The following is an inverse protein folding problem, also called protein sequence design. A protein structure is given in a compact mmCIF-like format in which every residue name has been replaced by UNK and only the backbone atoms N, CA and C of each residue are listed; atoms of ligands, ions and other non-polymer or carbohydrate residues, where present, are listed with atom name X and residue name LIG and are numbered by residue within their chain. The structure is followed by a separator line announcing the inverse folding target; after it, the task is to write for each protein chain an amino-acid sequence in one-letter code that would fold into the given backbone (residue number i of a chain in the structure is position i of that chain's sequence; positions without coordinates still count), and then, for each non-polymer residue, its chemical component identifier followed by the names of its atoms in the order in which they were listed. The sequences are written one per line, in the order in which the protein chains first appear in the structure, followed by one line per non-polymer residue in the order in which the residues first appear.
data_IF_978743975610
#
_entry.id   IF_978743975610
#
_cell.length_a   1.000
_cell.length_b   1.000
_cell.length_c   1.000
_cell.angle_alpha   90.00
_cell.angle_beta   90.00
_cell.angle_gamma   90.00
#
_symmetry.space_group_name_H-M   'P 1'
#
loop_
_entity.id
_entity.type
_entity.pdbx_description
1 polymer ?
#
# COMPACT_ATOMS: atom_id res chain seq x y z
N UNK A 1 68.69 20.93 15.69
CA UNK A 1 67.93 22.45 14.84
C UNK A 1 66.81 21.63 14.57
N UNK A 2 65.66 21.34 15.57
CA UNK A 2 64.34 20.80 15.12
C UNK A 2 63.22 22.37 16.07
N UNK A 3 62.62 22.23 14.71
CA UNK A 3 61.88 23.45 15.01
C UNK A 3 60.20 23.09 15.55
N UNK A 4 60.06 23.46 16.91
CA UNK A 4 58.56 23.08 17.55
C UNK A 4 57.90 24.04 16.69
N UNK A 5 57.04 23.18 16.34
CA UNK A 5 55.90 23.43 15.67
C UNK A 5 54.65 23.48 16.10
N UNK A 6 54.40 24.50 16.07
CA UNK A 6 53.27 25.40 17.01
C UNK A 6 52.18 24.77 17.17
N UNK A 7 51.79 24.62 18.56
CA UNK A 7 50.96 23.60 18.99
C UNK A 7 49.10 24.06 18.35
N UNK A 8 48.73 26.04 17.80
CA UNK A 8 48.12 25.74 17.30
C UNK A 8 47.60 25.59 15.56
N UNK A 9 49.17 24.97 14.71
CA UNK A 9 48.95 24.46 13.45
C UNK A 9 48.56 23.02 14.04
N UNK A 10 49.09 22.15 15.19
CA UNK A 10 48.64 21.05 15.27
C UNK A 10 46.75 21.08 15.29
N UNK A 11 46.57 21.92 15.99
CA UNK A 11 45.06 21.85 16.59
C UNK A 11 44.36 22.40 14.98
N UNK A 12 44.59 23.12 14.26
CA UNK A 12 44.24 23.66 12.72
C UNK A 12 44.62 22.35 11.96
N UNK A 13 45.16 21.56 12.10
CA UNK A 13 45.51 20.45 11.12
C UNK A 13 44.05 19.23 11.54
N UNK A 14 44.32 19.05 12.57
CA UNK A 14 43.43 17.99 13.05
C UNK A 14 41.99 18.54 13.31
N UNK A 15 41.85 19.47 13.61
CA UNK A 15 40.16 20.32 12.76
C UNK A 15 39.75 20.30 11.17
N UNK A 16 40.83 20.40 10.67
CA UNK A 16 40.46 20.27 8.76
C UNK A 16 40.49 18.72 8.77
N UNK A 17 41.25 17.81 9.21
CA UNK A 17 40.70 16.09 9.17
C UNK A 17 39.82 15.56 9.52
N UNK A 18 39.13 16.84 10.38
CA UNK A 18 37.65 15.94 11.04
C UNK A 18 36.44 16.60 10.12
N UNK A 19 36.72 17.33 9.34
CA UNK A 19 35.66 17.66 8.46
C UNK A 19 35.60 17.12 6.73
N UNK A 20 37.22 16.18 6.44
CA UNK A 20 36.82 15.83 5.18
C UNK A 20 36.41 14.60 5.39
N UNK A 21 35.56 13.64 6.40
CA UNK A 21 35.34 12.38 6.71
C UNK A 21 33.75 12.19 6.50
N UNK A 22 32.83 12.89 6.49
CA UNK A 22 31.86 12.71 5.83
C UNK A 22 30.90 12.27 4.43
N UNK A 23 31.43 11.60 3.92
CA UNK A 23 30.91 11.30 2.61
C UNK A 23 29.03 10.61 3.17
N UNK A 24 28.24 11.70 2.47
CA UNK A 24 27.02 11.47 2.89
C UNK A 24 26.59 10.91 1.78
N UNK A 25 26.67 8.91 2.26
CA UNK A 25 26.08 8.00 1.32
C UNK A 25 24.13 8.52 1.27
N UNK A 26 24.01 9.08 0.52
CA UNK A 26 22.65 9.22 -0.07
C UNK A 26 22.56 8.33 -0.61
N UNK A 27 22.35 6.76 0.05
CA UNK A 27 21.44 5.66 -0.77
C UNK A 27 19.92 6.09 -0.28
N UNK A 28 20.02 6.14 -1.77
CA UNK A 28 18.26 5.94 -2.28
C UNK A 28 17.49 5.15 -1.27
N UNK A 29 17.39 4.92 -0.35
CA UNK A 29 16.18 3.92 -0.26
C UNK A 29 15.50 2.75 -1.33
N UNK A 30 15.93 1.84 -1.80
CA UNK A 30 15.05 0.88 -2.46
C UNK A 30 13.88 1.07 -1.98
N UNK A 31 13.07 1.62 -2.53
CA UNK A 31 11.49 2.06 -1.55
C UNK A 31 10.77 0.26 -2.28
N UNK A 32 10.89 -0.85 -1.62
CA UNK A 32 10.36 -2.50 -1.59
C UNK A 32 8.73 -1.85 -2.17
N UNK A 33 8.74 -2.30 -3.30
CA UNK A 33 7.03 -2.27 -3.56
C UNK A 33 6.59 -3.12 -2.24
N UNK A 34 5.57 -2.80 -1.61
CA UNK A 34 4.98 -3.42 -0.65
C UNK A 34 3.97 -4.58 -0.71
N UNK A 35 4.57 -5.33 -0.26
CA UNK A 35 3.55 -7.10 -0.10
C UNK A 35 2.44 -7.14 -0.46
N UNK A 36 1.74 -6.02 -0.97
CA UNK A 36 0.28 -6.11 -1.35
C UNK A 36 -0.04 -6.78 -2.77
N UNK A 37 0.72 -7.45 -3.96
CA UNK A 37 0.50 -8.15 -4.92
C UNK A 37 0.30 -9.65 -4.53
N UNK A 38 -0.87 -9.49 -4.01
CA UNK A 38 -1.61 -11.08 -4.02
C UNK A 38 -2.65 -11.08 -4.24
N UNK A 39 -3.70 -11.75 -3.96
CA UNK A 39 -5.19 -12.01 -3.54
C UNK A 39 -5.62 -12.28 -2.25
N UNK A 40 -6.47 -11.14 -1.89
CA UNK A 40 -7.13 -10.68 -0.65
C UNK A 40 -8.62 -11.09 -0.41
N UNK A 41 -8.90 -12.22 0.75
CA UNK A 41 -10.02 -12.63 1.18
C UNK A 41 -10.85 -11.42 2.10
N UNK A 42 -12.14 -10.79 1.51
CA UNK A 42 -12.87 -9.86 2.87
C UNK A 42 -12.95 -10.29 3.66
N UNK A 43 -12.74 -9.76 5.08
CA UNK A 43 -12.81 -10.09 5.89
C UNK A 43 -14.35 -9.38 7.22
N UNK A 44 -14.10 -8.22 6.74
CA UNK A 44 -15.16 -7.18 7.14
C UNK A 44 -15.19 -5.90 6.73
N UNK A 45 -16.52 -5.54 6.74
CA UNK A 45 -16.39 -3.53 5.87
C UNK A 45 -17.20 -3.20 7.15
N UNK A 46 -16.10 -1.90 7.57
CA UNK A 46 -16.83 -1.24 8.91
C UNK A 46 -17.40 -2.15 9.86
N UNK A 47 -16.52 -3.11 10.23
CA UNK A 47 -17.03 -3.93 11.74
C UNK A 47 -17.95 -4.96 11.07
N UNK A 48 -18.80 -4.76 10.31
CA UNK A 48 -19.45 -5.77 9.26
C UNK A 48 -19.10 -6.90 9.14
N UNK A 49 -19.34 -8.23 9.40
CA UNK A 49 -18.43 -9.61 8.83
C UNK A 49 -19.07 -10.00 7.51
N UNK A 50 -18.10 -10.07 6.73
CA UNK A 50 -18.36 -10.65 4.83
C UNK A 50 -19.81 -11.97 4.59
N UNK A 51 -20.21 -12.59 5.99
CA UNK A 51 -21.59 -13.44 5.68
C UNK A 51 -22.43 -12.60 6.01
N UNK A 52 -22.65 -11.27 6.71
CA UNK A 52 -24.01 -10.63 7.05
C UNK A 52 -23.59 -9.25 5.72
N UNK A 53 -22.66 -9.39 4.72
CA UNK A 53 -22.83 -8.57 3.68
C UNK A 53 -23.31 -9.62 2.45
N UNK A 54 -22.68 -10.20 2.09
CA UNK A 54 -23.22 -11.26 0.87
C UNK A 54 -22.19 -12.61 1.53
N UNK A 55 -23.28 -13.29 1.32
CA UNK A 55 -23.09 -14.75 0.67
C UNK A 55 -22.01 -15.84 0.02
N UNK A 56 -21.83 -14.75 -1.44
CA UNK A 56 -20.78 -14.76 -2.58
C UNK A 56 -19.38 -14.53 -2.26
N UNK A 57 -18.37 -15.11 -3.11
CA UNK A 57 -17.18 -14.79 -2.97
C UNK A 57 -17.01 -13.05 -3.01
N UNK A 58 -15.90 -12.76 -2.01
CA UNK A 58 -16.09 -11.46 -1.94
C UNK A 58 -14.17 -11.13 -1.42
N UNK A 59 -13.71 -10.94 -2.67
CA UNK A 59 -12.04 -11.05 -3.18
C UNK A 59 -11.51 -10.02 -3.84
N UNK A 60 -10.57 -9.55 -3.26
CA UNK A 60 -9.85 -8.49 -4.60
C UNK A 60 -8.65 -9.26 -4.86
N UNK A 61 -8.56 -9.22 -6.05
CA UNK A 61 -6.63 -9.81 -6.68
C UNK A 61 -5.56 -9.03 -7.08
N UNK A 62 -4.70 -8.28 -6.67
CA UNK A 62 -3.31 -7.17 -6.46
C UNK A 62 -2.51 -7.99 -7.41
N UNK A 63 -2.12 -9.96 -7.50
CA UNK A 63 -1.33 -10.21 -8.22
C UNK A 63 -0.72 -10.22 -9.28
N UNK A 64 -2.00 -9.15 -10.17
CA UNK A 64 -1.27 -9.22 -11.47
C UNK A 64 -0.42 -8.30 -11.81
N UNK A 65 0.41 -8.42 -12.73
CA UNK A 65 1.94 -7.76 -12.90
C UNK A 65 1.58 -6.37 -13.91
N UNK A 66 2.34 -5.53 -13.19
CA UNK A 66 2.74 -4.20 -13.52
C UNK A 66 3.16 -4.46 -14.82
N UNK A 67 2.37 -2.64 -15.71
CA UNK A 67 3.01 -1.85 -16.97
C UNK A 67 4.15 -0.95 -16.26
N UNK A 68 4.43 -0.97 -15.19
CA UNK A 68 5.92 0.01 -14.58
C UNK A 68 5.35 0.44 -13.61
N UNK A 69 4.34 1.35 -14.20
CA UNK A 69 3.19 2.93 -13.30
C UNK A 69 2.33 2.49 -13.06
N UNK A 70 1.20 1.44 -13.39
CA UNK A 70 0.32 1.43 -13.04
C UNK A 70 0.13 0.09 -12.45
N UNK A 71 -0.75 -0.31 -11.17
CA UNK A 71 -0.63 -1.85 -11.30
C UNK A 71 -1.99 -1.97 -11.51
N UNK A 72 -2.56 -3.25 -12.50
CA UNK A 72 -3.47 -3.88 -12.14
C UNK A 72 -4.45 -4.91 -11.61
N UNK A 73 -5.92 -4.84 -11.67
CA UNK A 73 -6.24 -5.85 -10.37
C UNK A 73 -7.75 -5.93 -10.68
N UNK A 74 -8.16 -7.23 -9.91
CA UNK A 74 -9.73 -7.30 -10.81
C UNK A 74 -9.94 -7.66 -8.99
N UNK A 75 -11.90 -7.86 -8.68
CA UNK A 75 -12.35 -8.14 -7.59
C UNK A 75 -13.49 -8.67 -8.29
N UNK A 76 -13.98 -9.73 -7.14
CA UNK A 76 -15.30 -10.12 -7.33
C UNK A 76 -16.27 -9.86 -6.02
N UNK A 77 -16.73 -8.79 -6.19
CA UNK A 77 -17.49 -8.83 -4.63
C UNK A 77 -19.06 -9.12 -4.93
N UNK A 78 -19.61 -10.40 -4.21
CA UNK A 78 -20.75 -10.65 -4.32
C UNK A 78 -21.07 -11.06 -5.50
N UNK A 79 -22.15 -10.49 -6.34
CA UNK A 79 -22.12 -10.64 -7.53
C UNK A 79 -21.70 -9.68 -8.60
N UNK A 80 -20.98 -8.76 -8.30
CA UNK A 80 -20.26 -8.23 -9.33
C UNK A 80 -18.86 -8.32 -9.09
N UNK A 81 -18.39 -7.90 -11.02
CA UNK A 81 -16.74 -8.16 -11.28
C UNK A 81 -16.33 -6.89 -11.52
N UNK A 82 -15.26 -6.29 -10.93
CA UNK A 82 -14.57 -5.86 -10.66
C UNK A 82 -13.02 -5.44 -11.52
N UNK A 83 -12.71 -4.48 -12.65
CA UNK A 83 -11.94 -4.48 -13.03
C UNK A 83 -11.26 -3.04 -12.66
N UNK A 84 -9.68 -3.08 -12.25
CA UNK A 84 -9.35 -1.49 -11.67
C UNK A 84 -7.71 -1.54 -12.29
N UNK A 85 -7.00 -0.26 -11.65
CA UNK A 85 -6.06 -0.08 -12.10
C UNK A 85 -5.84 1.03 -10.57
N UNK A 86 -4.62 0.61 -10.04
CA UNK A 86 -4.06 1.01 -8.92
C UNK A 86 -2.53 1.66 -8.46
N UNK A 87 -2.36 2.44 -8.39
CA UNK A 87 -0.44 3.10 -8.42
C UNK A 87 -0.47 3.45 -6.36
N UNK A 88 0.88 3.72 -6.33
CA UNK A 88 1.11 3.95 -4.92
C UNK A 88 1.54 5.48 -4.87
N UNK A 89 1.30 5.95 -4.27
CA UNK A 89 2.01 7.64 -4.07
C UNK A 89 2.83 7.73 -3.28
N UNK A 90 3.88 8.57 -3.82
CA UNK A 90 4.87 8.99 -3.34
C UNK A 90 5.34 8.50 -1.68
N UNK A 91 3.93 9.22 -0.90
CA UNK A 91 3.79 8.77 0.92
C UNK A 91 3.39 7.19 1.28
N UNK A 92 3.43 6.58 0.48
CA UNK A 92 3.46 5.04 0.19
C UNK A 92 1.98 4.39 0.67
N UNK A 93 0.83 5.44 -0.03
CA UNK A 93 -0.79 5.17 0.43
C UNK A 93 -1.26 4.70 -1.40
N UNK A 94 -2.29 4.14 -1.23
CA UNK A 94 -2.52 3.44 -2.71
C UNK A 94 -3.42 4.32 -3.17
N UNK A 95 -3.91 4.25 -4.43
CA UNK A 95 -5.16 5.09 -4.88
C UNK A 95 -5.67 4.06 -6.24
N UNK A 96 -6.69 3.76 -6.19
CA UNK A 96 -7.41 3.05 -7.40
C UNK A 96 -8.22 4.40 -8.16
N UNK A 97 -7.87 3.83 -9.46
CA UNK A 97 -8.19 4.11 -11.17
C UNK A 97 -8.92 3.52 -11.66
N UNK A 98 -9.97 3.83 -12.53
CA UNK A 98 -10.83 3.23 -13.73
C UNK A 98 -11.35 2.05 -13.24
N UNK A 99 -12.32 2.03 -12.43
CA UNK A 99 -12.50 0.88 -11.89
C UNK A 99 -14.04 0.65 -12.65
N UNK A 100 -14.07 -0.16 -13.24
CA UNK A 100 -15.19 -0.78 -14.03
C UNK A 100 -15.39 -1.84 -13.11
N UNK A 101 -16.99 -2.17 -13.42
CA UNK A 101 -17.86 -3.06 -12.71
C UNK A 101 -18.89 -3.78 -14.13
N UNK A 102 -18.98 -5.12 -13.97
CA UNK A 102 -20.21 -5.30 -14.45
C UNK A 102 -21.00 -6.39 -13.51
N UNK A 103 -21.90 -5.17 -13.11
CA UNK A 103 -22.96 -5.69 -12.46
C UNK A 103 -24.21 -6.82 -12.85
N UNK A 104 -23.56 -7.83 -12.98
CA UNK A 104 -24.64 -9.55 -13.06
C UNK A 104 -26.22 -9.51 -12.15
N UNK A 105 -26.97 -9.44 -12.78
CA UNK A 105 -28.53 -9.47 -12.19
C UNK A 105 -28.60 -10.27 -11.14
N UNK A 106 -28.47 -9.31 -9.53
CA UNK A 106 -28.36 -10.14 -8.63
C UNK A 106 -29.78 -9.01 -7.77
N UNK A 107 -30.71 -9.25 -6.99
CA UNK A 107 -31.43 -8.35 -5.86
C UNK A 107 -29.91 -7.99 -5.17
N UNK A 108 -29.37 -6.68 -5.74
CA UNK A 108 -28.29 -6.28 -4.63
C UNK A 108 -28.58 -5.58 -3.46
N UNK A 109 -27.69 -6.14 -2.93
CA UNK A 109 -27.81 -5.55 -1.22
C UNK A 109 -27.08 -3.96 -1.29
N UNK A 110 -27.89 -3.10 -0.36
CA UNK A 110 -26.75 -1.91 -0.42
C UNK A 110 -25.63 -1.92 -0.01
N UNK A 111 -25.83 -3.04 0.79
CA UNK A 111 -24.33 -3.09 1.33
C UNK A 111 -23.16 -3.58 0.27
N UNK A 112 -23.27 -4.33 -0.61
CA UNK A 112 -22.33 -4.33 -1.92
C UNK A 112 -21.93 -3.22 -2.76
N UNK A 113 -23.11 -2.51 -2.75
CA UNK A 113 -22.53 -1.09 -3.51
C UNK A 113 -21.77 -0.08 -2.47
N UNK A 114 -21.81 -0.05 -1.49
CA UNK A 114 -21.23 0.27 -0.47
C UNK A 114 -19.79 -0.08 -0.39
N UNK A 115 -19.40 -1.36 -0.33
CA UNK A 115 -18.28 -1.37 -0.04
C UNK A 115 -17.79 -1.43 -1.52
N UNK A 116 -18.22 -1.65 -2.53
CA UNK A 116 -17.35 -1.20 -4.33
C UNK A 116 -17.37 0.25 -4.44
N UNK A 117 -17.95 0.86 -3.80
CA UNK A 117 -17.43 2.49 -3.45
C UNK A 117 -16.58 2.55 -2.81
N UNK A 118 -16.62 1.78 -1.11
CA UNK A 118 -15.49 2.53 -0.91
C UNK A 118 -14.07 1.46 -0.69
N UNK A 119 -14.19 0.43 -1.61
CA UNK A 119 -12.71 0.17 -2.61
C UNK A 119 -13.00 1.25 -3.15
N UNK A 120 -13.58 1.52 -4.56
CA UNK A 120 -12.96 2.73 -5.24
C UNK A 120 -12.11 4.09 -4.63
N UNK A 121 -12.72 4.56 -3.83
CA UNK A 121 -12.43 5.65 -3.01
C UNK A 121 -11.58 5.28 -1.70
N UNK A 122 -10.91 3.92 -1.56
CA UNK A 122 -9.82 4.02 -0.86
C UNK A 122 -8.61 4.41 -0.91
N UNK A 123 -8.10 5.48 0.07
CA UNK A 123 -7.19 6.20 -0.44
C UNK A 123 -5.50 6.01 0.88
N UNK A 124 -5.64 4.98 1.61
CA UNK A 124 -4.59 4.55 2.50
C UNK A 124 -4.86 3.36 2.43
N UNK A 125 -3.57 2.40 3.24
CA UNK A 125 -3.67 0.83 3.22
C UNK A 125 -2.67 0.60 4.41
N UNK A 126 -3.13 -0.49 5.17
CA UNK A 126 -2.33 -0.42 6.18
C UNK A 126 -2.02 -2.45 5.94
N UNK A 127 -0.37 -2.69 6.16
CA UNK A 127 -0.29 -4.29 6.08
C UNK A 127 0.36 -4.82 8.04
N UNK A 128 -0.70 -5.68 8.22
CA UNK A 128 -0.31 -6.48 9.63
C UNK A 128 -0.27 -7.24 9.58
N UNK A 129 1.08 -8.16 9.34
CA UNK A 129 1.45 -9.82 8.96
C UNK A 129 0.75 -10.20 7.82
N UNK A 130 -0.83 -10.69 7.90
CA UNK A 130 -1.51 -11.59 6.89
C UNK A 130 -2.95 -10.49 6.40
N UNK A 131 -2.83 -9.32 7.06
CA UNK A 131 -3.73 -8.63 7.20
C UNK A 131 -3.59 -7.52 6.17
N UNK A 132 -4.65 -6.75 5.60
CA UNK A 132 -4.49 -6.04 4.74
C UNK A 132 -5.85 -4.67 5.14
N UNK A 133 -5.76 -3.72 5.78
CA UNK A 133 -6.62 -2.89 6.27
C UNK A 133 -6.90 -1.55 5.01
N UNK A 134 -7.97 -1.45 4.27
CA UNK A 134 -7.94 -0.64 3.25
C UNK A 134 -8.65 0.79 4.10
N UNK A 135 -8.44 2.01 3.68
CA UNK A 135 -9.23 3.01 4.31
C UNK A 135 -9.60 4.39 3.14
N UNK A 136 -10.90 4.61 3.10
CA UNK A 136 -11.35 5.82 2.42
C UNK A 136 -11.26 7.42 3.29
N UNK A 137 -11.58 8.07 2.64
CA UNK A 137 -10.99 9.53 2.77
C UNK A 137 -12.06 10.08 3.74
N UNK A 138 -13.55 9.32 4.29
CA UNK A 138 -14.58 9.36 4.99
C UNK A 138 -14.31 8.11 6.32
N UNK A 139 -12.99 7.48 6.07
CA UNK A 139 -12.68 6.54 7.34
C UNK A 139 -13.10 5.32 7.94
N UNK A 140 -14.05 4.94 6.37
CA UNK A 140 -15.01 3.77 6.06
C UNK A 140 -13.78 2.64 5.92
N UNK A 141 -13.86 1.45 6.23
CA UNK A 141 -12.39 0.82 6.48
C UNK A 141 -12.46 -0.78 5.40
N UNK A 142 -11.98 -1.37 5.24
CA UNK A 142 -12.53 -2.86 4.40
C UNK A 142 -11.49 -3.64 4.70
N UNK A 143 -11.38 -4.49 5.70
CA UNK A 143 -10.26 -5.74 6.16
C UNK A 143 -10.12 -6.68 4.97
N UNK A 144 -9.12 -7.15 4.89
CA UNK A 144 -8.90 -8.56 4.09
C UNK A 144 -7.75 -9.35 4.78
N UNK A 145 -8.10 -10.70 4.50
CA UNK A 145 -6.71 -11.64 5.04
C UNK A 145 -6.25 -12.24 3.48
N UNK A 146 -5.16 -12.18 3.57
CA UNK A 146 -4.23 -13.06 2.26
C UNK A 146 -4.91 -13.96 1.96
N UNK A 147 -5.36 -14.42 1.09
CA UNK A 147 -6.19 -15.63 0.04
C UNK A 147 -5.14 -16.93 0.44
N UNK A 148 -3.70 -17.17 0.74
CA UNK A 148 -3.02 -18.17 0.86
C UNK A 148 -2.83 -18.53 2.25
N UNK A 149 -3.19 -17.70 3.13
CA UNK A 149 -3.26 -17.76 4.68
C UNK A 149 -4.85 -18.06 5.32
N UNK A 150 -5.66 -18.31 4.67
CA UNK A 150 -6.90 -18.75 5.44
C UNK A 150 -7.29 -20.08 5.08
#
# INVERSE_FOLDING_TARGET
MWRAISMKIITLLIFVLLITVLPASCISAVKNEPFIHREWLLISYNGISRHDITSKPARVDLSQKSDGKTQHGNAEIGCSQLNFNYHFRADGNIRFRSVSHTKTECSNNSQEDKLIKSLSESRKFTLTGHYLLLTDGSGHQIKFIAADWD
#
